data_IF_078680129979
#
_entry.id   IF_078680129979
#
_cell.length_a   1.000
_cell.length_b   1.000
_cell.length_c   1.000
_cell.angle_alpha   90.00
_cell.angle_beta   90.00
_cell.angle_gamma   90.00
#
_symmetry.space_group_name_H-M   'P 1'
#
loop_
_entity.id
_entity.type
_entity.pdbx_description
1 polymer ?
#
# COMPACT_ATOMS: atom_id res chain seq x y z
N UNK A 1 -15.35 1.54 -11.39
CA UNK A 1 -13.63 1.90 -11.78
C UNK A 1 -13.32 2.89 -12.08
N UNK A 2 -14.12 4.18 -12.65
CA UNK A 2 -13.88 5.24 -13.23
C UNK A 2 -13.40 6.14 -12.21
N UNK A 3 -14.56 5.94 -10.92
CA UNK A 3 -14.35 7.04 -10.15
C UNK A 3 -13.00 6.73 -9.01
N UNK A 4 -12.58 6.10 -9.19
CA UNK A 4 -11.37 5.60 -8.82
C UNK A 4 -9.66 6.35 -8.88
N UNK A 5 -9.91 6.42 -10.35
CA UNK A 5 -9.08 7.35 -11.28
C UNK A 5 -9.16 8.55 -10.82
N UNK A 6 -10.28 9.04 -11.12
CA UNK A 6 -10.56 10.74 -10.68
C UNK A 6 -10.01 11.14 -9.25
N UNK A 7 -10.20 10.13 -8.17
CA UNK A 7 -9.94 10.55 -7.10
C UNK A 7 -8.59 10.28 -6.80
N UNK A 8 -7.92 9.22 -7.14
CA UNK A 8 -6.33 9.20 -7.37
C UNK A 8 -5.81 10.51 -8.16
N UNK A 9 -6.00 10.99 -9.18
CA UNK A 9 -5.98 11.70 -10.33
C UNK A 9 -6.05 13.64 -9.40
N UNK A 10 -7.23 13.55 -8.49
CA UNK A 10 -7.79 15.07 -8.07
C UNK A 10 -6.41 15.04 -6.59
N UNK A 11 -6.29 13.61 -6.13
CA UNK A 11 -5.25 13.83 -4.82
C UNK A 11 -4.08 14.08 -5.09
N UNK A 12 -3.69 14.34 -6.44
CA UNK A 12 -2.25 13.78 -6.99
C UNK A 12 -1.72 15.47 -7.66
N UNK A 13 -3.31 15.65 -8.41
CA UNK A 13 -2.89 17.47 -9.01
C UNK A 13 -2.98 18.18 -7.66
N UNK A 14 -3.33 17.73 -6.65
CA UNK A 14 -3.46 18.91 -5.10
C UNK A 14 -2.40 18.23 -4.30
N UNK A 15 -1.68 17.64 -4.64
CA UNK A 15 0.01 17.28 -4.03
C UNK A 15 0.23 18.36 -3.91
N UNK A 16 0.89 19.01 -5.16
CA UNK A 16 1.51 20.44 -5.56
C UNK A 16 0.82 21.32 -4.68
N UNK A 17 -0.03 21.53 -4.30
CA UNK A 17 -0.73 22.79 -4.48
C UNK A 17 -1.31 22.98 -2.80
N UNK A 18 -1.12 21.79 -1.60
CA UNK A 18 -1.87 21.59 -0.80
C UNK A 18 -0.64 21.30 0.59
N UNK A 19 0.00 21.94 1.32
CA UNK A 19 0.76 21.90 2.78
C UNK A 19 0.08 20.92 3.62
N UNK A 20 -1.50 20.86 3.53
CA UNK A 20 -2.06 19.98 4.36
C UNK A 20 -1.79 18.38 4.10
N UNK A 21 -1.16 17.88 3.00
CA UNK A 21 -0.93 16.58 2.49
C UNK A 21 0.09 16.71 2.73
N UNK A 22 1.04 17.35 3.02
CA UNK A 22 2.47 17.12 3.19
C UNK A 22 2.97 16.61 4.31
N UNK A 23 2.40 17.71 5.27
CA UNK A 23 2.14 17.43 6.89
C UNK A 23 1.27 16.38 7.49
N UNK A 24 0.32 15.47 6.74
CA UNK A 24 -0.39 14.34 6.89
C UNK A 24 0.69 13.18 6.65
N UNK A 25 1.45 13.48 5.36
CA UNK A 25 2.22 12.60 5.08
C UNK A 25 3.57 12.53 5.88
N UNK A 26 3.38 13.31 6.56
CA UNK A 26 4.49 13.16 7.33
C UNK A 26 4.54 13.30 9.38
N UNK A 27 3.19 13.13 9.48
CA UNK A 27 2.90 12.32 10.52
C UNK A 27 2.12 10.82 10.33
N UNK A 28 2.43 10.65 9.15
CA UNK A 28 2.20 9.43 8.73
C UNK A 28 2.97 8.66 8.90
N UNK A 29 4.26 9.03 8.43
CA UNK A 29 5.32 8.10 7.85
C UNK A 29 6.51 9.23 8.69
N UNK A 30 6.79 9.12 10.20
CA UNK A 30 7.76 10.70 10.42
C UNK A 30 9.34 10.08 10.27
N UNK A 31 9.48 8.88 10.23
CA UNK A 31 10.60 8.08 9.60
C UNK A 31 11.44 8.25 8.18
N UNK A 32 10.37 8.88 7.09
CA UNK A 32 10.61 8.37 6.31
C UNK A 32 10.36 9.50 5.41
N UNK A 33 9.97 10.30 5.68
CA UNK A 33 9.69 11.91 5.59
C UNK A 33 9.88 12.81 5.80
N UNK A 34 10.82 14.01 5.72
CA UNK A 34 11.28 15.11 6.60
C UNK A 34 9.95 16.33 6.19
N UNK A 35 8.75 17.22 6.71
CA UNK A 35 8.24 17.89 6.22
C UNK A 35 9.29 19.11 5.51
N UNK A 36 10.17 19.65 5.96
CA UNK A 36 10.14 20.95 5.79
C UNK A 36 11.93 20.57 4.43
N UNK A 37 12.62 19.42 4.80
CA UNK A 37 12.97 19.23 3.28
C UNK A 37 12.08 18.77 1.87
N UNK A 38 10.94 18.26 2.45
CA UNK A 38 10.18 17.76 1.00
C UNK A 38 9.21 19.12 0.74
N UNK A 39 9.13 20.21 1.58
CA UNK A 39 8.65 20.92 1.01
C UNK A 39 9.25 21.75 0.02
N UNK A 40 10.54 21.99 0.43
CA UNK A 40 11.69 22.88 -0.22
C UNK A 40 12.06 21.96 -1.88
N UNK A 41 12.01 20.53 -1.91
CA UNK A 41 12.20 19.77 -2.81
C UNK A 41 10.89 19.54 -3.90
N UNK A 42 10.14 20.33 -3.40
CA UNK A 42 8.57 19.81 -4.15
C UNK A 42 8.65 21.22 -4.87
N UNK A 43 8.94 22.64 -4.12
CA UNK A 43 8.70 23.87 -4.82
C UNK A 43 9.98 24.02 -5.51
N UNK A 44 11.00 22.81 -5.71
CA UNK A 44 12.06 22.70 -6.91
C UNK A 44 11.32 21.69 -7.94
N UNK A 45 10.69 20.87 -7.76
CA UNK A 45 10.33 20.12 -8.33
C UNK A 45 8.93 21.18 -9.20
N UNK A 46 7.95 21.92 -8.46
CA UNK A 46 6.93 22.49 -9.25
C UNK A 46 7.73 23.30 -10.29
N UNK A 47 9.17 24.31 -9.87
CA UNK A 47 9.61 25.65 -10.71
C UNK A 47 9.95 24.90 -11.96
N UNK A 48 10.37 22.97 -12.20
CA UNK A 48 10.98 22.40 -13.34
C UNK A 48 9.45 22.39 -13.82
N UNK A 49 8.61 22.02 -13.25
CA UNK A 49 7.63 21.56 -14.37
C UNK A 49 7.07 22.56 -14.83
N UNK A 50 6.80 24.14 -14.22
CA UNK A 50 6.47 25.18 -14.52
C UNK A 50 7.03 25.86 -15.85
N UNK A 51 8.53 25.44 -15.58
CA UNK A 51 9.19 25.35 -16.65
C UNK A 51 9.09 24.39 -17.98
N UNK A 52 8.75 23.56 -17.76
CA UNK A 52 8.64 22.51 -19.07
C UNK A 52 6.91 22.46 -19.37
N UNK A 53 6.39 22.96 -20.63
CA UNK A 53 5.19 22.89 -20.88
C UNK A 53 4.88 21.94 -21.76
N UNK A 54 5.70 20.67 -21.85
CA UNK A 54 5.39 19.42 -22.19
C UNK A 54 4.51 18.56 -20.92
N UNK A 55 5.68 19.31 -19.69
CA UNK A 55 4.46 18.48 -18.46
C UNK A 55 3.52 19.25 -17.79
N UNK A 56 3.45 20.15 -18.38
CA UNK A 56 2.48 21.19 -18.39
C UNK A 56 0.81 20.75 -18.33
N UNK A 57 1.59 20.07 -19.76
CA UNK A 57 -0.29 19.54 -21.09
C UNK A 57 0.08 18.02 -20.93
N UNK A 58 1.20 17.30 -20.04
CA UNK A 58 1.28 15.70 -20.33
C UNK A 58 0.16 15.10 -19.33
N UNK A 59 0.32 14.13 -19.76
CA UNK A 59 -0.62 12.95 -18.80
C UNK A 59 0.15 12.65 -17.51
N UNK A 60 -0.64 12.29 -16.60
CA UNK A 60 -0.11 12.10 -15.05
C UNK A 60 0.94 11.07 -15.12
N UNK A 61 0.92 9.98 -16.09
CA UNK A 61 2.38 9.16 -16.28
C UNK A 61 3.64 9.98 -16.72
N UNK A 62 3.48 10.80 -17.08
CA UNK A 62 5.02 11.82 -17.58
C UNK A 62 5.39 12.69 -16.35
N UNK A 63 4.70 13.33 -15.87
CA UNK A 63 5.11 13.15 -14.59
C UNK A 63 5.71 12.95 -13.42
N UNK A 64 5.16 11.44 -13.08
CA UNK A 64 5.28 10.58 -12.49
C UNK A 64 6.91 10.14 -13.29
N UNK A 65 7.03 9.92 -14.38
CA UNK A 65 7.66 9.48 -15.70
C UNK A 65 9.48 10.15 -15.07
N UNK A 66 8.89 11.49 -15.07
CA UNK A 66 9.83 12.64 -14.65
C UNK A 66 10.63 12.82 -13.20
N UNK A 67 9.60 12.75 -12.42
CA UNK A 67 10.00 12.34 -11.55
C UNK A 67 11.01 10.73 -10.77
N UNK A 68 10.67 10.03 -11.55
CA UNK A 68 11.31 8.72 -11.65
C UNK A 68 12.92 9.10 -12.00
N UNK A 69 13.08 9.66 -13.33
CA UNK A 69 14.27 10.07 -13.63
C UNK A 69 14.72 11.18 -13.21
N UNK A 70 14.42 11.79 -12.23
CA UNK A 70 14.95 13.11 -10.99
C UNK A 70 15.37 11.76 -9.74
N UNK A 71 14.64 11.14 -9.76
CA UNK A 71 15.12 10.23 -8.09
C UNK A 71 16.45 10.44 -7.26
N UNK A 72 17.69 10.77 -8.51
CA UNK A 72 18.75 10.78 -7.70
C UNK A 72 18.67 12.38 -7.01
N UNK A 73 18.47 13.30 -7.75
CA UNK A 73 18.48 14.72 -7.06
C UNK A 73 17.22 15.11 -6.74
N UNK A 74 15.95 14.86 -6.78
CA UNK A 74 15.04 14.87 -5.74
C UNK A 74 14.52 13.63 -4.88
N UNK A 75 15.12 12.80 -4.08
CA UNK A 75 14.99 11.71 -3.37
C UNK A 75 13.51 11.60 -2.78
N UNK A 76 13.44 12.78 -1.65
CA UNK A 76 12.29 12.94 -1.03
C UNK A 76 10.97 12.85 -1.64
N UNK A 77 11.16 13.59 -2.60
CA UNK A 77 10.42 13.80 -4.29
C UNK A 77 9.82 12.43 -4.52
N UNK A 78 10.55 11.64 -5.15
CA UNK A 78 10.17 10.70 -5.70
C UNK A 78 9.58 9.72 -4.56
N UNK A 79 10.27 9.47 -3.61
CA UNK A 79 9.48 8.92 -2.30
C UNK A 79 8.63 8.94 -1.59
N UNK A 80 7.61 10.58 -1.55
CA UNK A 80 6.56 10.92 -1.21
C UNK A 80 5.56 10.33 -2.72
N UNK A 81 5.79 10.11 -3.98
CA UNK A 81 4.89 10.02 -4.97
C UNK A 81 4.63 8.40 -4.95
N UNK A 82 6.05 7.54 -4.52
CA UNK A 82 5.99 5.91 -4.42
C UNK A 82 5.01 5.83 -2.99
N UNK A 83 5.23 6.33 -1.89
CA UNK A 83 4.36 6.42 -1.24
C UNK A 83 2.70 7.20 -1.33
N UNK A 84 2.58 7.77 -2.01
CA UNK A 84 1.07 8.37 -2.34
C UNK A 84 0.62 6.58 -3.14
N UNK A 85 1.30 6.53 -4.22
CA UNK A 85 1.07 5.67 -5.09
C UNK A 85 0.69 4.17 -4.76
N UNK A 86 1.53 4.07 -3.45
CA UNK A 86 1.58 2.93 -2.76
C UNK A 86 0.34 2.76 -2.05
N UNK A 87 0.72 3.82 -1.48
CA UNK A 87 -0.75 3.73 -0.02
C UNK A 87 -1.92 3.57 -0.40
N UNK A 88 -2.60 2.54 0.73
CA UNK A 88 -4.27 2.57 0.41
C UNK A 88 -5.00 3.66 0.48
N UNK A 89 -5.06 4.42 -0.87
CA UNK A 89 -6.24 5.45 -0.37
C UNK A 89 -7.76 5.16 -0.34
N UNK A 90 -8.03 3.70 -0.42
CA UNK A 90 -9.21 3.45 -0.04
C UNK A 90 -9.23 1.68 0.91
N UNK A 91 -10.27 1.46 1.69
CA UNK A 91 -10.40 0.85 2.62
C UNK A 91 -10.59 -0.88 1.51
N UNK A 92 -10.85 -0.34 0.50
CA UNK A 92 -11.40 -1.41 -0.48
C UNK A 92 -10.32 -2.75 -0.74
N UNK A 93 -9.10 -2.48 -0.25
CA UNK A 93 -8.37 -3.57 -0.51
C UNK A 93 -9.08 -4.69 1.46
N UNK A 94 -9.10 -3.92 1.84
CA UNK A 94 -9.40 -4.90 3.29
C UNK A 94 -10.92 -5.51 3.61
N UNK A 95 -11.77 -4.75 2.28
CA UNK A 95 -13.18 -5.08 1.56
C UNK A 95 -13.34 -6.30 1.19
N UNK A 96 -12.26 -6.61 0.22
CA UNK A 96 -12.26 -8.30 -0.40
C UNK A 96 -11.42 -9.22 1.24
N UNK A 97 -10.72 -9.09 1.65
CA UNK A 97 -10.13 -9.75 2.76
C UNK A 97 -11.21 -9.82 3.96
N UNK A 98 -12.00 -8.67 4.45
CA UNK A 98 -12.64 -9.08 5.00
C UNK A 98 -14.19 -9.40 5.00
N UNK A 99 -14.21 -9.59 3.30
CA UNK A 99 -15.61 -10.45 3.20
C UNK A 99 -14.54 -12.15 2.69
N UNK A 100 -13.62 -12.39 2.61
CA UNK A 100 -12.93 -13.88 3.20
C UNK A 100 -12.80 -13.72 4.95
N UNK A 101 -12.42 -12.81 5.01
CA UNK A 101 -12.69 -13.15 7.14
C UNK A 101 -14.21 -13.52 7.10
N UNK A 102 -14.93 -12.64 6.96
CA UNK A 102 -16.55 -13.37 6.68
C UNK A 102 -16.57 -15.01 6.69
N UNK A 103 -15.47 -15.66 5.88
CA UNK A 103 -16.28 -16.83 5.89
C UNK A 103 -15.04 -17.65 6.79
N UNK A 104 -13.97 -17.32 6.85
CA UNK A 104 -13.20 -18.20 8.17
C UNK A 104 -13.81 -17.76 9.45
N UNK A 105 -14.36 -16.78 9.65
CA UNK A 105 -15.00 -16.13 11.08
C UNK A 105 -16.46 -16.27 11.34
N UNK A 106 -17.38 -17.24 10.81
CA UNK A 106 -18.54 -17.47 10.21
C UNK A 106 -19.24 -17.35 11.87
N UNK A 107 -20.30 -17.35 12.04
CA UNK A 107 -21.07 -16.61 13.21
C UNK A 107 -21.18 -18.00 14.23
N UNK A 108 -20.96 -19.09 13.72
CA UNK A 108 -21.00 -20.13 15.06
C UNK A 108 -19.42 -20.70 15.23
N UNK A 109 -18.46 -19.60 14.70
CA UNK A 109 -16.98 -19.67 15.26
C UNK A 109 -16.33 -18.30 15.96
N UNK A 110 -17.34 -17.84 16.72
CA UNK A 110 -17.38 -16.50 16.93
C UNK A 110 -16.48 -16.48 18.27
N UNK A 111 -15.94 -17.40 18.93
CA UNK A 111 -15.17 -17.86 20.39
C UNK A 111 -13.85 -18.36 19.65
N UNK A 112 -13.38 -18.43 18.38
CA UNK A 112 -12.48 -18.84 18.04
C UNK A 112 -11.00 -17.59 18.57
N UNK A 113 -9.72 -17.94 19.07
CA UNK A 113 -8.76 -17.53 19.69
C UNK A 113 -7.89 -16.64 18.66
N UNK A 114 -7.19 -15.67 19.03
CA UNK A 114 -6.61 -14.81 17.72
C UNK A 114 -5.86 -15.65 16.78
N UNK A 115 -4.66 -16.58 17.48
CA UNK A 115 -3.69 -17.00 16.93
C UNK A 115 -4.35 -18.07 16.01
N UNK A 116 -5.54 -18.77 15.79
CA UNK A 116 -5.65 -19.98 15.25
C UNK A 116 -6.76 -19.15 14.15
N UNK A 117 -6.88 -17.63 14.00
CA UNK A 117 -7.59 -16.68 13.19
C UNK A 117 -6.70 -16.63 12.46
N UNK A 118 -5.59 -15.81 12.82
CA UNK A 118 -4.02 -15.38 12.23
C UNK A 118 -3.81 -16.82 11.11
N UNK A 119 -3.55 -17.95 11.66
CA UNK A 119 -3.40 -19.12 10.95
C UNK A 119 -4.24 -19.49 9.66
N UNK A 120 -5.33 -19.57 10.25
CA UNK A 120 -6.37 -19.75 9.16
C UNK A 120 -6.71 -18.84 8.06
N UNK A 121 -6.29 -17.36 8.17
CA UNK A 121 -6.33 -16.14 7.61
C UNK A 121 -4.69 -16.68 6.25
N UNK A 122 -3.71 -16.68 7.01
CA UNK A 122 -2.66 -16.97 6.55
C UNK A 122 -3.82 -18.11 5.29
N UNK A 123 -3.09 -19.22 5.21
CA UNK A 123 -3.87 -20.27 4.95
C UNK A 123 -5.00 -20.07 3.73
N UNK A 124 -5.97 -18.93 3.60
CA UNK A 124 -6.90 -18.75 2.81
C UNK A 124 -5.85 -17.71 1.61
N UNK A 125 -5.17 -16.79 2.41
CA UNK A 125 -4.53 -15.95 1.69
C UNK A 125 -3.65 -16.97 0.58
N UNK A 126 -2.84 -18.10 1.09
CA UNK A 126 -2.26 -18.45 0.49
C UNK A 126 -3.04 -19.88 -0.09
N UNK A 127 -3.71 -20.01 -0.42
CA UNK A 127 -5.14 -20.94 -0.89
C UNK A 127 -4.45 -22.03 -1.71
N UNK A 128 -3.83 -21.74 -3.07
CA UNK A 128 -3.51 -22.43 -4.08
C UNK A 128 -2.09 -23.25 -3.52
N UNK A 129 -1.12 -22.64 -2.77
CA UNK A 129 -0.40 -23.21 -2.27
C UNK A 129 -1.10 -24.23 -1.03
N UNK A 130 -1.84 -23.99 -0.10
CA UNK A 130 -2.70 -24.76 0.69
C UNK A 130 -3.66 -26.04 -0.35
N UNK A 131 -3.81 -26.15 -1.45
CA UNK A 131 -5.08 -26.68 -2.08
C UNK A 131 -3.65 -27.96 -2.44
N UNK A 132 -2.24 -27.72 -2.45
CA UNK A 132 -1.54 -28.87 -3.35
C UNK A 132 -0.87 -29.41 -2.15
N UNK A 133 -1.69 -28.98 -0.95
CA UNK A 133 -0.60 -29.76 0.89
C UNK A 133 -1.19 -30.85 1.08
N UNK A 134 -0.65 -32.12 1.03
CA UNK A 134 -1.05 -33.63 1.15
C UNK A 134 -1.46 -33.38 2.66
N UNK A 135 -2.52 -33.62 2.76
CA UNK A 135 -3.02 -33.67 4.37
C UNK A 135 -2.53 -34.98 5.19
N UNK A 136 -2.39 -36.07 4.89
CA UNK A 136 -1.84 -37.00 5.23
C UNK A 136 0.00 -36.84 5.81
N UNK A 137 0.61 -36.13 5.09
CA UNK A 137 1.86 -36.05 5.64
C UNK A 137 2.11 -34.77 6.55
N UNK A 138 1.04 -33.80 6.62
CA UNK A 138 0.69 -32.87 7.64
C UNK A 138 0.62 -33.71 9.07
N UNK A 139 -0.19 -34.49 9.10
CA UNK A 139 -1.00 -35.10 10.09
C UNK A 139 0.43 -36.45 10.63
N UNK A 140 1.13 -37.11 9.54
CA UNK A 140 2.28 -37.56 10.17
C UNK A 140 3.08 -36.92 10.35
N UNK A 141 3.65 -35.31 10.42
CA UNK A 141 4.73 -34.57 10.84
C UNK A 141 4.04 -33.99 11.96
N UNK A 142 2.59 -33.61 12.28
CA UNK A 142 2.35 -33.41 13.55
C UNK A 142 2.39 -34.06 14.73
N UNK A 143 2.01 -35.75 13.83
CA UNK A 143 1.90 -36.80 15.17
C UNK A 143 3.49 -37.10 15.53
N UNK A 144 4.53 -37.27 14.82
CA UNK A 144 6.00 -37.41 14.51
C UNK A 144 6.37 -36.23 15.92
N UNK A 145 5.75 -35.33 15.84
CA UNK A 145 6.29 -33.72 16.91
C UNK A 145 5.54 -33.96 17.97
N UNK A 146 4.48 -34.84 17.98
CA UNK A 146 4.01 -35.09 19.54
C UNK A 146 4.03 -36.07 20.22
N UNK A 147 4.93 -37.61 19.62
CA UNK A 147 5.49 -38.60 20.26
C UNK A 147 6.09 -37.57 21.16
N UNK A 148 5.60 -37.73 22.33
CA UNK A 148 6.35 -37.07 23.72
C UNK A 148 7.43 -38.53 24.01
N UNK A 149 8.86 -38.07 24.26
CA UNK A 149 9.55 -39.27 25.27
C UNK A 149 9.13 -38.64 26.55
#
# INVERSE_FOLDING_TARGET
>A
MVRRQKLKRNWIEKFHTSPEIIQKLAEMFPNDVDADVLEAELEVFKNIVDHKEELKNGSMDNIVQFAYEQRKTLPLTWKAYQLMLTAPISVAKNERTFSHLKFVKSVYRSTMGDKRLDNLMLLNCEKDLTDGLDMYQVVNQWASKRIRR
#
